data_IF_230161486788
#
_entry.id   IF_230161486788
#
_cell.length_a   1.000
_cell.length_b   1.000
_cell.length_c   1.000
_cell.angle_alpha   90.00
_cell.angle_beta   90.00
_cell.angle_gamma   90.00
#
_symmetry.space_group_name_H-M   'P 1'
#
loop_
_entity.id
_entity.type
_entity.pdbx_description
1 polymer ?
#
# COMPACT_ATOMS: atom_id res chain seq x y z
N UNK A 1 49.96 -21.06 -42.11
CA UNK A 1 48.51 -20.65 -42.11
C UNK A 1 47.55 -21.01 -41.71
N UNK A 2 47.01 -21.04 -40.57
CA UNK A 2 45.82 -21.48 -40.07
C UNK A 2 44.98 -20.76 -39.35
N UNK A 3 44.53 -20.07 -40.26
CA UNK A 3 43.47 -19.14 -39.43
C UNK A 3 42.63 -19.42 -38.54
N UNK A 4 42.51 -19.14 -37.35
CA UNK A 4 41.49 -19.61 -36.84
C UNK A 4 40.45 -18.79 -36.80
N UNK A 5 39.10 -18.88 -37.49
CA UNK A 5 37.95 -18.35 -37.74
C UNK A 5 36.75 -19.09 -36.42
N UNK A 6 36.40 -17.87 -35.56
CA UNK A 6 35.90 -17.61 -34.29
C UNK A 6 34.82 -17.70 -35.36
N UNK A 7 33.44 -18.84 -35.85
CA UNK A 7 32.16 -18.42 -35.97
C UNK A 7 31.61 -17.98 -34.81
N UNK A 8 31.36 -16.40 -34.50
CA UNK A 8 29.62 -16.21 -33.92
C UNK A 8 28.84 -16.89 -34.71
N UNK A 9 28.01 -17.50 -33.87
CA UNK A 9 26.59 -18.11 -34.00
C UNK A 9 26.19 -16.63 -33.78
N UNK A 10 25.38 -16.43 -35.15
CA UNK A 10 24.37 -15.97 -35.06
C UNK A 10 22.94 -16.14 -34.40
N UNK A 11 22.94 -16.18 -33.49
CA UNK A 11 21.85 -16.65 -32.67
C UNK A 11 20.57 -15.81 -33.53
N UNK A 12 19.30 -16.82 -33.81
CA UNK A 12 17.99 -16.63 -34.21
C UNK A 12 17.42 -15.09 -33.15
N UNK A 13 17.10 -14.36 -34.35
CA UNK A 13 16.25 -12.51 -33.38
C UNK A 13 15.23 -13.02 -33.80
N UNK A 14 14.87 -12.21 -32.60
CA UNK A 14 13.25 -11.99 -32.41
C UNK A 14 12.89 -10.35 -32.55
N UNK A 15 11.68 -9.80 -32.57
CA UNK A 15 11.25 -8.44 -32.91
C UNK A 15 9.83 -8.42 -31.65
N UNK A 16 10.28 -7.26 -30.90
CA UNK A 16 9.84 -6.62 -29.62
C UNK A 16 9.05 -5.80 -29.82
N UNK A 17 8.32 -5.17 -29.90
CA UNK A 17 7.31 -3.73 -30.10
C UNK A 17 7.58 -3.06 -28.55
N UNK A 18 8.02 -2.39 -28.28
CA UNK A 18 7.77 -1.08 -26.90
C UNK A 18 7.06 -0.29 -27.03
N UNK A 19 7.10 0.00 -26.15
CA UNK A 19 5.81 1.36 -25.30
C UNK A 19 5.12 2.32 -26.38
N UNK A 20 6.04 2.95 -27.19
CA UNK A 20 6.23 3.76 -28.08
C UNK A 20 5.94 3.82 -29.23
N UNK A 21 5.87 2.00 -29.40
CA UNK A 21 5.46 1.87 -30.55
C UNK A 21 6.55 1.40 -31.70
N UNK A 22 8.03 1.65 -31.34
CA UNK A 22 9.08 1.04 -32.32
C UNK A 22 9.32 -0.12 -31.79
N UNK A 23 9.77 -0.66 -33.20
CA UNK A 23 10.38 -2.26 -33.09
C UNK A 23 11.90 -2.48 -32.97
N UNK A 24 12.00 -3.48 -31.94
CA UNK A 24 13.49 -3.68 -31.26
C UNK A 24 13.88 -5.02 -31.43
N UNK A 25 15.08 -5.56 -32.17
CA UNK A 25 15.49 -6.91 -32.44
C UNK A 25 16.28 -7.06 -31.28
N UNK A 26 16.00 -8.40 -30.65
CA UNK A 26 16.66 -9.16 -29.78
C UNK A 26 16.89 -10.59 -29.99
N UNK A 27 17.42 -11.14 -29.69
CA UNK A 27 18.09 -12.57 -29.17
C UNK A 27 16.39 -13.28 -28.85
N UNK A 28 16.53 -14.58 -29.94
CA UNK A 28 15.51 -15.37 -29.08
C UNK A 28 15.42 -16.03 -27.90
N UNK A 29 14.00 -15.74 -27.13
CA UNK A 29 13.85 -16.26 -25.83
C UNK A 29 14.94 -14.87 -24.60
N UNK A 30 14.93 -13.64 -25.54
CA UNK A 30 15.31 -12.81 -24.24
C UNK A 30 14.56 -12.62 -23.43
N UNK A 31 14.86 -11.96 -22.50
CA UNK A 31 14.37 -11.97 -21.24
C UNK A 31 13.70 -10.57 -21.36
N UNK A 32 13.09 -9.86 -20.14
CA UNK A 32 12.63 -8.27 -20.19
C UNK A 32 14.20 -7.50 -20.05
N UNK A 33 14.72 -8.21 -18.97
CA UNK A 33 16.40 -7.42 -18.83
C UNK A 33 17.28 -7.20 -20.20
N UNK A 34 17.07 -8.50 -20.74
CA UNK A 34 17.78 -8.49 -22.50
C UNK A 34 17.58 -7.21 -23.08
N UNK A 35 15.75 -7.22 -22.90
CA UNK A 35 15.29 -6.10 -24.07
C UNK A 35 16.04 -5.23 -23.29
N UNK A 36 15.71 -4.94 -22.43
CA UNK A 36 16.04 -3.04 -21.68
C UNK A 36 17.89 -2.92 -22.23
N UNK A 37 18.60 -3.99 -21.65
CA UNK A 37 20.48 -4.15 -22.30
C UNK A 37 20.41 -3.46 -23.94
N UNK A 38 19.38 -4.04 -24.63
CA UNK A 38 19.48 -3.65 -26.00
C UNK A 38 18.89 -2.26 -26.69
N UNK A 39 17.74 -1.79 -25.18
CA UNK A 39 17.63 -0.49 -25.45
C UNK A 39 18.69 0.46 -24.70
N UNK A 40 19.15 0.41 -23.98
CA UNK A 40 20.45 1.03 -23.14
C UNK A 40 20.74 0.15 -22.14
N UNK A 41 21.90 0.23 -21.65
CA UNK A 41 22.91 0.40 -20.38
C UNK A 41 22.51 0.87 -19.48
N UNK A 42 22.04 2.38 -19.05
CA UNK A 42 21.39 3.00 -18.08
C UNK A 42 19.80 2.69 -18.26
N UNK A 43 18.89 2.44 -19.12
CA UNK A 43 18.07 1.60 -18.70
C UNK A 43 18.07 -0.12 -17.88
N UNK A 44 18.43 -0.11 -18.53
CA UNK A 44 18.62 -1.71 -17.28
C UNK A 44 19.12 -1.81 -16.25
N UNK A 45 20.23 -1.02 -16.20
CA UNK A 45 20.46 -0.72 -14.95
C UNK A 45 19.47 -0.08 -13.73
N UNK A 46 18.60 0.61 -14.46
CA UNK A 46 17.25 1.61 -13.58
C UNK A 46 15.78 0.46 -13.51
N UNK A 47 16.13 -0.60 -14.37
CA UNK A 47 15.12 -1.63 -15.00
C UNK A 47 14.64 -2.62 -13.52
N UNK A 48 13.63 -2.60 -13.19
CA UNK A 48 13.20 -3.02 -11.49
C UNK A 48 12.22 -3.94 -11.82
N UNK A 49 11.43 -4.21 -12.78
CA UNK A 49 10.17 -5.26 -13.22
C UNK A 49 10.18 -4.81 -14.81
N UNK A 50 9.21 -5.51 -15.66
CA UNK A 50 8.74 -5.55 -16.80
C UNK A 50 6.87 -5.58 -16.85
N UNK A 51 6.76 -5.05 -17.93
CA UNK A 51 5.02 -4.95 -18.30
C UNK A 51 5.19 -6.19 -19.78
N UNK A 52 4.73 -7.19 -20.51
CA UNK A 52 4.43 -7.96 -21.50
C UNK A 52 3.07 -8.19 -21.77
N UNK A 53 2.61 -7.64 -23.00
CA UNK A 53 1.28 -7.71 -23.32
C UNK A 53 -0.36 -6.84 -22.30
N UNK A 54 0.67 -6.14 -21.52
CA UNK A 54 -0.01 -5.77 -20.53
C UNK A 54 -0.13 -6.24 -19.01
N UNK A 55 0.96 -7.63 -18.85
CA UNK A 55 0.49 -8.56 -17.90
C UNK A 55 1.88 -7.98 -17.13
N UNK A 56 2.07 -7.93 -15.96
CA UNK A 56 3.08 -7.21 -15.09
C UNK A 56 4.24 -8.48 -14.78
N UNK A 57 5.53 -8.52 -14.89
CA UNK A 57 6.30 -9.33 -14.97
C UNK A 57 7.70 -9.40 -14.64
N UNK A 58 8.12 -10.26 -13.75
CA UNK A 58 9.95 -10.02 -13.22
C UNK A 58 10.64 -9.91 -14.36
N UNK A 59 12.06 -9.17 -14.42
CA UNK A 59 13.14 -8.66 -15.75
C UNK A 59 13.78 -10.12 -16.03
N UNK A 60 13.03 -11.08 -15.38
CA UNK A 60 14.05 -12.57 -16.06
C UNK A 60 12.78 -13.42 -17.05
N UNK A 61 11.38 -12.83 -16.95
CA UNK A 61 10.43 -12.86 -17.64
C UNK A 61 11.03 -13.63 -19.42
N UNK A 62 11.15 -14.71 -20.14
CA UNK A 62 10.85 -14.64 -21.32
C UNK A 62 9.67 -13.70 -21.81
N UNK A 63 10.16 -13.14 -22.66
CA UNK A 63 9.21 -12.28 -24.20
C UNK A 63 8.96 -12.69 -25.18
N UNK A 64 7.72 -13.41 -25.26
CA UNK A 64 7.45 -13.86 -26.59
C UNK A 64 7.52 -12.90 -28.14
N UNK A 65 8.06 -13.06 -29.38
CA UNK A 65 8.18 -12.51 -30.07
C UNK A 65 7.04 -11.72 -30.54
N UNK A 66 6.90 -10.47 -31.08
CA UNK A 66 6.08 -9.73 -31.54
C UNK A 66 5.30 -8.97 -30.15
N UNK A 67 5.75 -9.18 -29.05
CA UNK A 67 4.92 -9.30 -27.56
C UNK A 67 5.53 -7.64 -27.60
N UNK A 68 3.70 -7.08 -27.00
CA UNK A 68 4.50 -5.57 -26.43
C UNK A 68 4.93 -5.57 -25.00
N UNK A 69 6.40 -4.41 -24.74
CA UNK A 69 7.12 -4.55 -23.58
C UNK A 69 7.85 -3.42 -23.38
N UNK A 70 6.97 -2.97 -21.79
CA UNK A 70 7.71 -1.67 -21.17
C UNK A 70 8.57 -2.13 -19.78
N UNK A 71 9.36 -1.20 -20.37
CA UNK A 71 10.51 -1.81 -19.11
C UNK A 71 10.36 -0.58 -17.60
N UNK A 72 9.67 -1.22 -16.65
CA UNK A 72 9.58 -0.34 -15.18
C UNK A 72 10.64 -0.69 -14.57
N UNK A 73 10.70 0.99 -14.03
CA UNK A 73 11.59 1.49 -12.92
C UNK A 73 11.17 1.67 -11.77
N UNK A 74 11.83 2.59 -11.03
CA UNK A 74 11.58 3.25 -9.41
C UNK A 74 10.28 4.31 -9.69
N UNK A 75 10.47 5.24 -10.65
CA UNK A 75 9.41 6.10 -10.98
C UNK A 75 7.87 5.18 -11.54
N UNK A 76 8.14 4.00 -11.69
CA UNK A 76 6.68 3.14 -11.94
C UNK A 76 6.71 2.39 -10.91
N UNK A 77 4.98 2.41 -10.55
CA UNK A 77 4.58 1.52 -9.07
C UNK A 77 4.50 0.95 -8.91
N UNK A 78 4.80 -0.34 -9.75
CA UNK A 78 4.93 -1.79 -9.92
C UNK A 78 6.49 -2.00 -10.11
N UNK A 79 7.48 -1.18 -10.56
CA UNK A 79 8.60 -1.26 -10.18
C UNK A 79 9.22 -0.86 -8.91
N UNK A 80 8.69 0.06 -8.73
CA UNK A 80 8.77 0.19 -6.73
C UNK A 80 8.47 -0.65 -6.27
N UNK A 81 7.25 -1.54 -6.20
CA UNK A 81 6.87 -2.41 -5.07
C UNK A 81 7.81 -3.78 -5.34
N UNK A 82 8.21 -3.72 -6.64
CA UNK A 82 9.48 -4.89 -6.79
C UNK A 82 10.89 -4.81 -6.25
N UNK A 83 11.06 -2.80 -5.84
CA UNK A 83 12.18 -2.83 -5.45
C UNK A 83 12.05 -2.78 -3.69
N UNK A 84 10.92 -2.35 -3.64
CA UNK A 84 10.80 -2.41 -1.83
C UNK A 84 10.39 -3.70 -1.18
N UNK A 85 9.88 -5.01 -2.13
CA UNK A 85 9.95 -6.35 -1.53
C UNK A 85 11.15 -7.14 -1.87
N UNK A 86 11.97 -6.37 -3.10
CA UNK A 86 13.68 -6.98 -2.36
C UNK A 86 14.05 -6.32 -1.47
N UNK A 87 13.45 -5.21 -0.51
CA UNK A 87 14.02 -4.55 0.45
C UNK A 87 13.64 -5.33 1.37
N UNK A 88 12.51 -6.10 1.41
CA UNK A 88 12.04 -7.09 2.65
C UNK A 88 12.85 -8.14 2.51
N UNK A 89 13.22 -8.96 1.53
CA UNK A 89 14.08 -10.04 1.18
C UNK A 89 15.54 -10.07 2.20
N UNK A 90 15.77 -8.42 1.70
CA UNK A 90 17.34 -8.38 2.39
C UNK A 90 17.38 -7.90 3.80
N UNK A 91 15.82 -7.40 4.66
CA UNK A 91 15.92 -7.40 5.99
C UNK A 91 15.66 -9.00 6.61
N UNK A 92 14.78 -9.98 5.98
CA UNK A 92 15.11 -11.08 6.66
C UNK A 92 16.01 -11.42 6.40
N UNK A 93 16.90 -11.87 5.64
CA UNK A 93 18.05 -12.65 5.40
C UNK A 93 18.97 -11.63 6.33
N UNK A 94 19.48 -10.33 6.52
CA UNK A 94 19.99 -9.97 7.90
C UNK A 94 19.40 -10.41 9.02
N UNK A 95 18.27 -10.25 9.28
CA UNK A 95 17.30 -10.70 10.45
C UNK A 95 17.99 -12.44 10.75
N UNK A 96 18.46 -13.12 9.64
CA UNK A 96 18.39 -14.62 10.03
C UNK A 96 20.11 -14.91 10.19
N UNK A 97 20.55 -14.23 9.28
CA UNK A 97 22.51 -14.09 9.75
C UNK A 97 22.20 -14.01 11.53
N UNK A 98 21.86 -12.57 11.72
CA UNK A 98 22.10 -12.39 13.29
C UNK A 98 21.12 -12.78 14.04
N UNK A 99 19.72 -14.22 13.98
CA UNK A 99 19.08 -14.64 15.03
C UNK A 99 18.54 -15.69 13.49
N UNK A 100 19.51 -16.83 13.84
CA UNK A 100 18.99 -17.94 13.22
C UNK A 100 17.53 -18.52 13.51
N UNK A 101 17.21 -18.36 14.68
CA UNK A 101 16.21 -18.96 15.34
C UNK A 101 14.96 -18.66 15.07
N UNK A 102 15.10 -17.31 14.53
CA UNK A 102 13.86 -16.21 13.92
C UNK A 102 12.39 -16.88 12.94
N UNK A 103 11.87 -17.23 12.84
CA UNK A 103 10.71 -17.89 12.21
C UNK A 103 9.96 -16.53 11.20
N UNK A 104 10.15 -16.41 10.01
CA UNK A 104 9.65 -15.63 9.00
C UNK A 104 8.01 -15.87 8.50
N UNK A 105 7.39 -15.11 8.47
CA UNK A 105 6.36 -14.99 8.11
C UNK A 105 5.76 -14.37 6.54
N UNK A 106 5.67 -13.57 6.49
CA UNK A 106 5.52 -12.42 5.58
C UNK A 106 5.92 -11.09 5.53
N UNK A 107 6.37 -10.78 3.97
CA UNK A 107 7.03 -9.90 3.92
C UNK A 107 6.55 -8.19 2.62
N UNK A 108 5.71 -7.81 2.85
CA UNK A 108 4.93 -6.96 1.52
C UNK A 108 5.25 -5.57 1.20
N UNK A 109 5.59 -5.11 0.31
CA UNK A 109 5.80 -3.67 -0.14
C UNK A 109 4.79 -3.21 0.72
N UNK A 110 5.00 -2.05 0.96
CA UNK A 110 3.74 -0.84 1.14
C UNK A 110 4.28 0.05 0.26
N UNK A 111 3.58 1.82 0.19
CA UNK A 111 3.72 2.64 -0.48
C UNK A 111 4.87 3.06 -0.76
N UNK A 112 5.51 3.36 0.43
CA UNK A 112 6.70 4.13 0.68
C UNK A 112 8.19 2.99 1.00
N UNK A 113 7.95 1.82 1.11
CA UNK A 113 8.78 1.25 1.51
C UNK A 113 8.46 0.07 1.91
N UNK A 114 8.77 -0.99 2.86
CA UNK A 114 8.57 -2.40 3.30
C UNK A 114 8.32 -2.50 4.82
N UNK A 115 7.77 -4.15 5.48
CA UNK A 115 7.87 -4.40 6.39
C UNK A 115 8.30 -6.20 6.59
N UNK A 116 8.52 -6.38 7.22
CA UNK A 116 8.60 -8.13 7.78
C UNK A 116 7.89 -8.48 8.96
N UNK A 117 7.00 -9.68 9.33
CA UNK A 117 6.78 -10.36 10.10
C UNK A 117 7.24 -11.07 10.54
N UNK A 118 8.29 -11.01 11.72
CA UNK A 118 8.99 -12.19 12.51
C UNK A 118 8.50 -12.76 13.48
N UNK A 119 8.47 -13.80 13.83
CA UNK A 119 8.51 -14.78 15.19
C UNK A 119 10.33 -14.42 15.17
N UNK A 120 10.33 -13.68 16.85
CA UNK A 120 11.80 -14.36 17.70
C UNK A 120 11.09 -14.51 19.15
N UNK A 121 12.11 -15.37 19.35
CA UNK A 121 12.58 -16.29 20.19
C UNK A 121 12.70 -15.17 21.83
N UNK A 122 13.53 -13.98 21.69
CA UNK A 122 13.00 -13.10 22.49
C UNK A 122 11.77 -11.54 22.06
N UNK A 123 11.40 -10.37 23.07
CA UNK A 123 11.78 -9.39 22.49
C UNK A 123 12.71 -8.69 21.88
N UNK A 124 12.77 -7.89 20.86
CA UNK A 124 13.39 -7.33 20.68
C UNK A 124 13.39 -5.75 20.78
N UNK A 125 14.18 -5.12 20.93
CA UNK A 125 14.16 -3.32 20.54
C UNK A 125 14.69 -2.59 19.49
N UNK A 126 14.37 -1.36 19.55
CA UNK A 126 14.79 -0.58 18.43
C UNK A 126 16.39 -0.73 18.73
N UNK A 127 17.31 -0.38 19.27
CA UNK A 127 18.77 -0.74 19.65
C UNK A 127 19.21 -1.54 18.70
N UNK A 128 18.40 -3.23 18.30
CA UNK A 128 18.64 -4.08 17.44
C UNK A 128 18.54 -3.77 15.77
N UNK A 129 17.18 -2.83 15.96
CA UNK A 129 17.06 -2.01 14.69
C UNK A 129 18.77 -1.90 13.70
N UNK A 130 19.64 -1.33 14.58
CA UNK A 130 21.13 -0.78 13.83
C UNK A 130 21.97 -1.80 13.68
N UNK A 131 21.67 -2.74 14.50
CA UNK A 131 22.46 -3.83 14.22
C UNK A 131 22.45 -4.68 13.03
N UNK A 132 20.88 -4.74 12.60
CA UNK A 132 19.99 -5.29 11.40
C UNK A 132 20.54 -4.69 10.54
N UNK A 133 20.34 -3.07 10.38
CA UNK A 133 21.05 -2.09 9.38
C UNK A 133 22.29 -2.93 8.90
N UNK A 134 22.95 -2.62 9.96
CA UNK A 134 24.74 -2.96 9.43
C UNK A 134 24.97 -4.05 8.77
N UNK A 135 23.86 -5.58 9.58
CA UNK A 135 23.90 -6.44 8.25
C UNK A 135 23.61 -6.34 6.94
N UNK A 136 21.96 -5.69 6.69
CA UNK A 136 21.94 -5.23 5.52
C UNK A 136 22.97 -4.92 4.49
N UNK A 137 23.62 -4.02 4.95
CA UNK A 137 24.48 -2.92 4.44
C UNK A 137 25.94 -3.93 4.20
N UNK A 138 26.67 -5.16 5.06
CA UNK A 138 26.80 -5.96 4.24
C UNK A 138 26.42 -7.14 3.23
N UNK A 139 25.08 -7.49 3.31
CA UNK A 139 24.78 -8.36 1.94
C UNK A 139 24.78 -7.48 1.29
N UNK A 140 23.76 -5.96 1.26
CA UNK A 140 24.54 -4.91 0.22
C UNK A 140 25.56 -4.96 -0.73
N UNK A 141 26.73 -4.83 -0.01
CA UNK A 141 27.90 -4.89 -0.56
C UNK A 141 27.95 -5.99 -0.92
N UNK A 142 27.85 -7.04 -0.62
CA UNK A 142 28.05 -8.43 -1.43
C UNK A 142 27.46 -8.94 -2.51
N UNK A 143 26.54 -7.81 -2.90
CA UNK A 143 25.87 -7.55 -4.45
C UNK A 143 25.26 -8.88 -4.83
N UNK A 144 24.74 -9.86 -4.31
CA UNK A 144 24.23 -11.30 -4.51
C UNK A 144 23.35 -10.77 -5.12
N UNK A 145 23.27 -11.82 -6.32
CA UNK A 145 22.22 -12.11 -7.35
C UNK A 145 20.68 -12.75 -6.64
N UNK A 146 19.91 -12.24 -7.36
CA UNK A 146 18.60 -12.91 -6.95
C UNK A 146 18.22 -13.79 -8.20
N UNK A 147 17.88 -14.48 -7.67
CA UNK A 147 17.48 -15.77 -8.28
C UNK A 147 16.26 -16.72 -8.24
N UNK A 148 15.02 -16.31 -9.29
CA UNK A 148 13.68 -17.05 -8.93
C UNK A 148 14.33 -18.46 -9.88
N UNK A 149 13.08 -19.73 -8.84
CA UNK A 149 13.30 -20.70 -9.28
C UNK A 149 12.09 -21.61 -8.82
N UNK A 150 11.22 -22.63 -9.57
CA UNK A 150 10.33 -23.54 -9.34
C UNK A 150 10.50 -24.83 -8.17
N UNK A 151 9.79 -25.33 -7.65
CA UNK A 151 9.82 -26.31 -6.51
C UNK A 151 8.10 -27.25 -6.70
N UNK A 152 8.27 -28.37 -7.09
CA UNK A 152 6.95 -28.79 -6.65
C UNK A 152 6.47 -28.69 -5.32
N UNK A 153 5.03 -28.74 -4.79
CA UNK A 153 4.60 -28.76 -3.75
C UNK A 153 4.71 -29.46 -2.67
N UNK A 154 5.32 -30.73 -2.94
CA UNK A 154 5.83 -32.09 -2.28
C UNK A 154 7.65 -31.49 -2.09
N UNK A 155 8.15 -31.03 -2.83
CA UNK A 155 9.76 -30.08 -2.04
C UNK A 155 9.56 -29.33 -1.61
N UNK A 156 8.72 -27.86 -2.15
CA UNK A 156 8.45 -26.73 -0.85
C UNK A 156 7.49 -27.22 0.53
N UNK A 157 7.23 -28.10 0.81
CA UNK A 157 7.03 -28.87 2.17
C UNK A 157 7.83 -29.17 2.69
N UNK A 158 8.78 -30.20 2.19
CA UNK A 158 9.77 -30.97 2.72
C UNK A 158 11.10 -30.12 3.35
N UNK A 159 10.75 -29.08 2.48
CA UNK A 159 12.28 -28.14 2.45
C UNK A 159 11.97 -27.13 3.91
N UNK A 160 10.58 -26.63 3.88
CA UNK A 160 10.13 -25.27 5.12
C UNK A 160 9.95 -26.59 6.55
N UNK A 161 9.74 -28.04 6.17
CA UNK A 161 9.27 -28.75 7.08
C UNK A 161 10.79 -29.09 7.99
N UNK A 162 12.01 -29.45 7.36
CA UNK A 162 13.37 -29.79 7.63
C UNK A 162 14.02 -28.26 8.27
N UNK A 163 13.53 -26.86 7.76
CA UNK A 163 13.73 -26.20 8.56
C UNK A 163 12.96 -25.46 9.76
N UNK A 164 11.71 -25.97 9.94
CA UNK A 164 10.58 -25.77 10.91
C UNK A 164 9.98 -24.62 10.70
N UNK A 165 10.00 -23.96 8.86
CA UNK A 165 9.24 -22.89 9.33
C UNK A 165 7.53 -22.61 8.92
N UNK A 166 7.21 -22.69 10.35
CA UNK A 166 5.67 -22.92 9.75
C UNK A 166 4.80 -22.55 9.30
N UNK A 167 4.91 -20.73 9.41
CA UNK A 167 4.48 -19.83 8.49
C UNK A 167 4.35 -20.04 7.08
N UNK A 168 5.34 -20.64 6.55
CA UNK A 168 5.54 -20.75 5.27
C UNK A 168 4.75 -22.19 5.19
N UNK A 169 5.04 -22.83 5.39
CA UNK A 169 4.35 -24.54 5.37
C UNK A 169 2.67 -24.02 5.42
N UNK A 170 1.95 -23.09 6.25
CA UNK A 170 0.65 -22.60 6.15
C UNK A 170 0.26 -22.19 5.35
N UNK A 171 1.19 -20.90 4.57
CA UNK A 171 1.04 -20.40 2.90
C UNK A 171 1.05 -21.25 2.22
N UNK A 172 1.71 -22.36 2.13
CA UNK A 172 1.48 -23.27 0.73
C UNK A 172 0.30 -24.01 0.98
N UNK A 173 0.27 -24.37 2.32
CA UNK A 173 -1.50 -25.06 2.37
C UNK A 173 -2.57 -24.39 2.29
N UNK A 174 -2.69 -23.09 1.96
CA UNK A 174 -3.63 -21.77 1.21
C UNK A 174 -3.30 -22.69 0.02
N UNK A 175 -2.36 -22.33 -1.19
CA UNK A 175 -2.31 -22.32 -2.29
C UNK A 175 -3.23 -23.11 -3.03
N UNK A 176 -3.98 -23.10 -4.10
CA UNK A 176 -4.31 -23.94 -5.10
C UNK A 176 -4.01 -25.23 -5.62
N UNK A 177 -4.60 -26.60 -5.20
CA UNK A 177 -3.77 -27.75 -5.47
C UNK A 177 -2.71 -27.83 -6.77
N UNK A 178 -2.92 -26.94 -8.14
CA UNK A 178 -2.49 -26.76 -9.33
C UNK A 178 -1.42 -25.39 -9.14
N UNK A 179 -1.54 -24.81 -8.26
CA UNK A 179 -0.26 -23.75 -7.80
C UNK A 179 1.09 -23.60 -8.72
N UNK A 180 1.69 -23.08 -9.43
CA UNK A 180 3.04 -22.89 -9.05
C UNK A 180 3.83 -22.30 -8.13
N UNK A 181 4.56 -22.83 -7.37
CA UNK A 181 5.12 -22.80 -6.28
C UNK A 181 6.45 -21.94 -6.50
N UNK A 182 6.74 -20.79 -6.90
CA UNK A 182 8.38 -20.05 -6.60
C UNK A 182 8.63 -19.99 -5.92
N UNK A 183 9.89 -19.91 -5.62
CA UNK A 183 11.23 -19.15 -4.41
C UNK A 183 12.64 -18.05 -5.04
N UNK A 184 12.54 -16.86 -4.27
CA UNK A 184 13.14 -16.51 -4.81
C UNK A 184 14.64 -16.61 -4.09
N UNK A 185 15.79 -16.84 -4.55
CA UNK A 185 17.00 -17.01 -4.04
C UNK A 185 18.17 -15.78 -3.45
N UNK A 186 18.98 -15.71 -2.60
CA UNK A 186 19.93 -14.62 -3.09
C UNK A 186 20.62 -15.35 -1.98
N UNK A 187 22.12 -15.51 -2.48
CA UNK A 187 23.67 -16.08 -1.67
C UNK A 187 22.29 -17.54 -1.11
N UNK A 188 22.86 -17.59 0.42
CA UNK A 188 22.47 -18.35 1.02
C UNK A 188 20.81 -18.63 1.73
N UNK A 189 20.24 -17.09 1.42
CA UNK A 189 18.80 -16.88 2.05
C UNK A 189 17.87 -17.27 0.80
N UNK A 190 16.58 -17.82 1.09
CA UNK A 190 15.56 -18.19 0.19
C UNK A 190 14.48 -18.21 0.50
N UNK A 191 13.66 -17.67 -0.15
CA UNK A 191 12.05 -17.79 0.44
C UNK A 191 11.23 -17.72 -0.32
N UNK A 192 10.09 -18.34 -0.09
CA UNK A 192 8.57 -18.41 -0.56
C UNK A 192 8.27 -17.13 -1.18
N UNK A 193 8.16 -17.15 -2.65
CA UNK A 193 7.27 -15.68 -3.01
C UNK A 193 7.14 -15.44 -4.35
N UNK A 194 6.17 -15.10 -5.05
CA UNK A 194 5.67 -15.14 -6.28
C UNK A 194 6.36 -13.86 -7.18
N UNK A 195 7.14 -13.14 -6.48
CA UNK A 195 7.56 -11.73 -6.87
C UNK A 195 7.06 -10.67 -7.32
N UNK A 196 6.94 -10.20 -8.02
CA UNK A 196 8.95 -9.99 -8.94
C UNK A 196 9.86 -9.30 -8.08
N UNK A 197 11.08 -9.46 -8.18
CA UNK A 197 12.10 -9.13 -7.58
C UNK A 197 12.91 -8.46 -8.73
N UNK A 198 13.96 -7.60 -7.79
CA UNK A 198 15.26 -6.87 -8.68
C UNK A 198 16.07 -7.90 -8.77
N UNK A 199 16.93 -7.81 -9.36
CA UNK A 199 18.30 -8.44 -9.88
C UNK A 199 19.26 -8.66 -8.59
N UNK A 200 19.48 -7.87 -7.98
CA UNK A 200 20.91 -8.13 -7.03
C UNK A 200 20.69 -7.20 -6.01
N UNK A 201 20.87 -7.52 -4.66
CA UNK A 201 21.11 -6.99 -3.47
C UNK A 201 21.54 -5.84 -3.45
N UNK A 202 22.45 -5.47 -4.20
CA UNK A 202 23.54 -4.27 -4.25
C UNK A 202 22.60 -3.45 -5.23
N UNK A 203 21.69 -3.24 -5.43
CA UNK A 203 20.40 -1.93 -5.87
C UNK A 203 19.91 -1.40 -5.23
N UNK A 204 19.99 -2.07 -3.81
CA UNK A 204 19.60 -1.35 -2.48
C UNK A 204 20.29 -0.32 -2.01
N UNK A 205 20.39 0.45 -2.21
CA UNK A 205 21.95 1.60 -1.99
C UNK A 205 21.15 2.22 -0.36
N UNK A 206 19.89 2.89 -0.47
CA UNK A 206 19.74 3.62 0.60
C UNK A 206 18.48 3.18 1.32
N UNK A 207 18.55 2.73 2.28
CA UNK A 207 16.98 2.14 3.38
C UNK A 207 17.39 2.53 4.64
N UNK A 208 16.38 2.72 5.29
CA UNK A 208 16.38 2.90 6.85
C UNK A 208 15.15 1.60 7.44
N UNK A 209 15.78 0.92 8.86
CA UNK A 209 14.71 0.78 9.63
C UNK A 209 13.71 2.14 10.55
N UNK A 210 12.54 1.88 10.27
CA UNK A 210 11.86 3.13 10.99
C UNK A 210 10.91 2.66 12.19
N UNK A 211 10.53 1.39 12.43
CA UNK A 211 9.85 1.18 13.50
C UNK A 211 9.71 -0.45 13.84
N UNK A 212 9.34 -0.52 14.92
CA UNK A 212 9.06 -2.20 15.60
C UNK A 212 7.70 -1.42 15.64
N UNK A 213 6.80 -2.49 15.60
CA UNK A 213 4.91 -3.64 15.60
C UNK A 213 4.83 -4.60 16.17
N UNK A 214 3.75 -4.66 17.18
CA UNK A 214 3.55 -6.47 17.46
C UNK A 214 2.14 -6.07 16.14
N UNK A 215 2.32 -7.43 15.69
CA UNK A 215 0.86 -7.87 14.53
C UNK A 215 0.81 -9.15 14.82
N UNK A 216 -0.96 -9.48 15.16
CA UNK A 216 -1.07 -11.35 14.78
C UNK A 216 -1.18 -11.44 13.45
N UNK A 217 -0.52 -12.94 13.31
CA UNK A 217 -0.65 -13.42 12.35
C UNK A 217 -1.76 -14.20 12.05
N UNK A 218 -1.75 -13.64 10.19
CA UNK A 218 -3.57 -13.22 10.05
C UNK A 218 -4.12 -12.36 10.35
N UNK A 219 -3.73 -11.12 11.28
CA UNK A 219 -4.88 -10.01 11.89
C UNK A 219 -5.90 -10.45 12.94
N UNK A 220 -5.31 -11.99 13.45
CA UNK A 220 -6.74 -12.52 14.36
C UNK A 220 -5.73 -12.30 15.74
N UNK A 221 -6.03 -11.96 16.66
CA UNK A 221 -5.56 -11.81 17.96
C UNK A 221 -5.77 -13.10 18.61
N UNK A 222 -5.82 -14.63 18.27
CA UNK A 222 -6.23 -15.65 19.15
C UNK A 222 -4.44 -15.99 18.16
N UNK A 223 -4.44 -15.52 17.47
CA UNK A 223 -2.94 -16.06 16.79
C UNK A 223 -1.41 -15.80 17.09
N UNK A 224 -0.54 -16.14 16.95
CA UNK A 224 1.07 -15.64 17.62
C UNK A 224 1.04 -14.05 17.03
N UNK A 225 1.11 -13.02 18.12
CA UNK A 225 2.00 -11.75 18.00
C UNK A 225 3.50 -11.79 17.41
N UNK A 226 3.26 -11.58 16.40
CA UNK A 226 4.46 -10.98 15.50
C UNK A 226 5.20 -10.20 16.08
N UNK A 227 6.55 -9.68 15.84
CA UNK A 227 7.40 -8.97 15.67
C UNK A 227 7.12 -7.93 14.17
N UNK A 228 6.51 -6.89 13.38
CA UNK A 228 6.79 -6.26 12.53
C UNK A 228 7.71 -5.12 12.50
N UNK A 229 8.66 -5.17 11.42
CA UNK A 229 10.09 -4.22 11.28
C UNK A 229 9.75 -3.70 10.06
N UNK A 230 9.36 -2.42 9.85
CA UNK A 230 9.29 -1.26 9.23
C UNK A 230 10.74 -0.92 8.62
N UNK A 231 10.31 -0.74 7.11
CA UNK A 231 11.75 -0.07 6.89
C UNK A 231 11.03 0.64 5.40
N UNK A 232 11.98 1.74 5.16
CA UNK A 232 12.00 3.07 3.99
C UNK A 232 13.26 2.20 3.23
N UNK A 233 13.15 2.31 2.11
CA UNK A 233 14.27 2.02 1.09
C UNK A 233 14.04 2.78 -0.62
N UNK A 234 15.12 3.17 -0.82
CA UNK A 234 15.04 4.13 -2.54
C UNK A 234 16.13 3.83 -2.98
N UNK A 235 16.63 4.06 -4.54
CA UNK A 235 17.73 3.96 -4.95
C UNK A 235 18.88 4.36 -4.84
N UNK A 236 18.42 5.94 -4.44
CA UNK A 236 19.30 7.25 -3.96
C UNK A 236 19.42 7.35 -2.69
N UNK A 237 20.54 7.83 -2.12
CA UNK A 237 20.42 8.19 -0.67
C UNK A 237 19.89 9.51 -0.59
N UNK A 238 19.55 10.60 -1.32
CA UNK A 238 18.66 12.06 -1.27
C UNK A 238 17.35 11.48 -1.05
N UNK A 239 16.86 10.40 -2.00
CA UNK A 239 15.97 10.32 -2.15
C UNK A 239 15.14 9.87 -0.53
N UNK A 240 16.18 9.06 0.09
CA UNK A 240 15.58 8.50 1.54
C UNK A 240 15.82 9.72 2.44
N UNK A 241 17.13 10.59 2.18
CA UNK A 241 16.90 11.90 3.07
C UNK A 241 16.11 12.77 3.26
N UNK A 242 15.13 13.00 2.03
CA UNK A 242 14.10 13.81 2.05
C UNK A 242 12.70 13.06 2.40
N UNK A 243 12.56 11.99 2.18
CA UNK A 243 11.73 11.06 3.03
C UNK A 243 11.48 11.44 4.59
N UNK A 244 12.74 10.91 5.06
CA UNK A 244 13.40 11.11 6.17
C UNK A 244 12.75 12.26 7.00
N UNK A 245 13.18 13.33 6.24
CA UNK A 245 12.57 14.38 6.95
C UNK A 245 11.35 15.22 6.41
N UNK A 246 10.85 14.23 5.30
CA UNK A 246 9.08 14.79 5.45
C UNK A 246 8.86 13.98 6.60
N UNK A 247 8.93 13.21 7.24
CA UNK A 247 8.65 11.93 8.06
C UNK A 247 8.41 13.14 9.43
N UNK A 248 9.94 13.79 9.77
CA UNK A 248 9.80 14.07 10.89
C UNK A 248 9.39 15.25 11.00
N UNK A 249 9.14 16.16 9.67
CA UNK A 249 8.34 17.07 9.75
C UNK A 249 6.69 16.82 9.83
N UNK A 250 6.39 15.90 9.21
CA UNK A 250 4.63 15.30 9.54
C UNK A 250 4.41 14.92 11.09
N UNK A 251 5.44 14.64 11.81
CA UNK A 251 5.81 13.92 13.11
C UNK A 251 5.67 15.35 14.30
N UNK A 252 5.97 16.26 13.17
CA UNK A 252 6.00 17.76 13.87
C UNK A 252 4.81 18.27 13.95
N UNK A 253 3.95 18.30 12.87
CA UNK A 253 3.02 18.72 12.31
C UNK A 253 1.82 17.77 12.91
N UNK A 254 1.84 16.75 13.72
CA UNK A 254 0.82 15.78 14.36
C UNK A 254 -0.41 16.94 15.00
N UNK A 255 -1.63 16.72 14.04
CA UNK A 255 -2.94 17.83 14.30
C UNK A 255 -3.04 16.95 16.17
N UNK A 256 -3.19 16.11 16.30
CA UNK A 256 -3.43 15.84 18.01
C UNK A 256 -2.45 16.34 19.24
N UNK A 257 -0.84 16.02 18.54
CA UNK A 257 0.11 16.84 19.32
C UNK A 257 -0.19 18.42 19.68
N UNK A 258 -0.61 19.23 18.41
CA UNK A 258 -0.62 20.41 18.03
C UNK A 258 -1.80 20.99 19.10
N UNK A 259 -3.15 19.47 18.64
CA UNK A 259 -4.55 20.17 19.02
C UNK A 259 -4.72 20.35 20.79
N UNK A 260 -3.51 19.16 21.01
CA UNK A 260 -3.51 18.82 22.72
C UNK A 260 -2.78 20.10 23.46
N UNK A 261 -1.47 20.32 22.90
CA UNK A 261 -0.87 21.85 22.98
C UNK A 261 -1.46 23.36 23.13
N UNK A 262 -2.50 22.93 21.93
CA UNK A 262 -2.63 24.35 22.21
C UNK A 262 -4.60 24.71 22.88
N UNK A 263 -4.94 23.83 23.35
CA UNK A 263 -5.93 23.38 23.94
C UNK A 263 -7.23 23.08 22.72
N UNK A 264 -7.14 22.48 21.74
CA UNK A 264 -7.90 22.92 20.61
C UNK A 264 -9.00 21.97 20.75
N UNK A 265 -8.85 20.34 21.07
CA UNK A 265 -9.74 19.22 21.25
C UNK A 265 -9.30 18.25 22.58
N UNK A 266 -10.09 17.39 22.96
CA UNK A 266 -9.68 16.28 24.00
C UNK A 266 -10.37 15.25 22.99
N UNK A 267 -9.33 13.77 23.75
CA UNK A 267 -10.82 12.56 23.49
C UNK A 267 -11.17 11.73 25.05
N UNK A 268 -12.04 11.42 24.96
CA UNK A 268 -12.15 10.37 25.90
C UNK A 268 -12.59 9.16 25.61
N UNK A 269 -12.29 8.15 26.85
CA UNK A 269 -13.01 6.80 26.66
C UNK A 269 -14.54 6.45 26.58
N UNK A 270 -15.47 7.65 27.10
CA UNK A 270 -16.99 7.76 27.06
C UNK A 270 -17.35 7.69 25.15
N UNK A 271 -16.36 8.72 24.23
CA UNK A 271 -16.90 8.91 23.02
C UNK A 271 -15.39 8.22 21.93
N UNK A 272 -14.89 7.12 21.95
CA UNK A 272 -13.93 6.19 20.79
C UNK A 272 -14.03 7.10 19.35
N UNK A 273 -12.85 7.32 19.08
CA UNK A 273 -12.76 8.31 17.95
C UNK A 273 -13.45 9.72 17.87
N UNK A 274 -14.52 10.02 18.77
CA UNK A 274 -15.04 11.62 18.15
C UNK A 274 -14.29 12.49 19.39
N UNK A 275 -13.73 13.36 18.80
CA UNK A 275 -13.50 14.86 19.38
C UNK A 275 -14.18 15.75 20.60
N UNK A 276 -14.21 15.89 21.54
CA UNK A 276 -14.51 17.21 22.52
C UNK A 276 -13.93 18.03 22.11
N UNK A 277 -14.72 19.46 21.45
CA UNK A 277 -13.68 20.64 20.94
C UNK A 277 -13.62 21.52 22.54
N UNK A 278 -12.47 22.06 22.67
CA UNK A 278 -12.36 22.74 23.91
C UNK A 278 -12.88 24.40 22.92
N UNK A 279 -12.53 25.34 24.21
CA UNK A 279 -12.98 26.93 23.28
C UNK A 279 -11.88 26.93 22.40
N UNK A 280 -10.72 26.88 22.80
CA UNK A 280 -10.03 27.62 21.76
C UNK A 280 -10.05 26.89 20.57
N UNK A 281 -10.50 25.50 20.24
CA UNK A 281 -11.04 24.92 19.01
C UNK A 281 -12.30 25.36 18.84
N UNK A 282 -13.45 25.83 19.26
CA UNK A 282 -14.63 26.21 18.83
C UNK A 282 -14.38 28.02 18.18
N UNK A 283 -12.90 28.49 18.78
CA UNK A 283 -12.92 29.47 17.87
C UNK A 283 -12.56 29.18 16.22
N UNK A 284 -11.53 28.26 16.29
CA UNK A 284 -10.54 27.30 15.01
C UNK A 284 -12.34 26.87 13.98
N UNK A 285 -12.80 26.26 14.49
CA UNK A 285 -14.11 25.57 13.84
C UNK A 285 -14.70 26.10 13.45
N UNK A 286 -15.18 27.85 14.24
CA UNK A 286 -16.23 28.86 14.09
C UNK A 286 -15.32 29.37 12.60
N UNK A 287 -14.47 30.10 12.83
CA UNK A 287 -13.50 30.63 11.80
C UNK A 287 -13.71 30.30 10.09
N UNK A 288 -13.62 28.84 10.43
CA UNK A 288 -13.68 27.76 9.06
C UNK A 288 -15.37 27.82 8.68
N UNK A 289 -16.44 27.75 10.00
CA UNK A 289 -17.54 27.51 9.49
C UNK A 289 -17.99 29.08 8.75
N UNK A 290 -17.62 30.33 9.27
CA UNK A 290 -17.58 31.44 8.78
C UNK A 290 -17.03 31.83 7.20
N UNK A 291 -16.11 31.14 7.37
CA UNK A 291 -15.28 31.17 5.91
C UNK A 291 -15.99 30.64 4.82
N UNK A 292 -16.63 29.35 5.17
CA UNK A 292 -17.39 28.07 4.09
C UNK A 292 -18.30 29.05 3.89
N UNK A 293 -19.34 29.64 4.76
CA UNK A 293 -20.59 30.23 4.82
C UNK A 293 -20.61 31.54 3.48
N UNK A 294 -18.92 32.28 3.75
CA UNK A 294 -18.60 33.25 2.94
C UNK A 294 -18.42 32.79 1.51
N UNK A 295 -17.83 31.76 1.33
CA UNK A 295 -17.56 31.35 -0.17
C UNK A 295 -18.91 30.95 -0.99
N UNK A 296 -19.91 29.77 0.08
CA UNK A 296 -21.32 29.59 -0.65
C UNK A 296 -21.65 30.56 -0.70
N UNK A 297 -22.23 31.56 -0.09
CA UNK A 297 -22.94 32.69 -0.25
C UNK A 297 -22.53 33.59 -1.30
N UNK A 298 -21.20 33.47 -1.53
CA UNK A 298 -20.70 34.31 -2.69
C UNK A 298 -21.03 33.37 -4.29
N UNK A 299 -20.85 32.10 -4.13
CA UNK A 299 -21.21 31.00 -5.26
C UNK A 299 -22.47 30.87 -5.24
N UNK A 300 -23.42 31.35 -4.70
CA UNK A 300 -24.74 31.62 -4.67
C UNK A 300 -25.72 30.13 -4.18
N UNK A 301 -25.14 29.57 -2.71
CA UNK A 301 -25.56 28.09 -2.06
C UNK A 301 -26.32 28.42 -1.59
N UNK A 302 -27.56 27.96 -1.11
CA UNK A 302 -28.77 28.23 -0.09
C UNK A 302 -27.92 26.98 1.16
N UNK A 303 -28.05 27.80 2.48
CA UNK A 303 -27.48 26.83 3.62
C UNK A 303 -28.88 25.84 3.95
N UNK A 304 -28.76 24.64 3.99
CA UNK A 304 -29.77 23.76 4.71
C UNK A 304 -29.41 23.03 5.81
N UNK A 305 -30.30 22.39 6.39
CA UNK A 305 -29.95 21.54 7.66
C UNK A 305 -31.21 20.30 7.59
N UNK A 306 -30.78 19.09 7.69
CA UNK A 306 -31.37 17.98 7.73
C UNK A 306 -31.01 17.07 8.82
N UNK A 307 -32.04 16.56 9.61
CA UNK A 307 -31.93 15.60 10.82
C UNK A 307 -31.11 15.25 11.24
N UNK A 308 -30.09 14.47 12.00
CA UNK A 308 -29.37 13.79 12.12
C UNK A 308 -29.43 11.99 12.41
N UNK A 309 -30.55 12.08 12.80
CA UNK A 309 -31.36 10.47 12.45
C UNK A 309 -32.72 10.60 11.87
N UNK A 310 -32.60 9.93 10.95
CA UNK A 310 -33.59 9.67 10.04
C UNK A 310 -34.20 8.21 10.32
N UNK A 311 -35.49 7.97 9.70
CA UNK A 311 -36.11 6.35 10.01
C UNK A 311 -35.98 5.83 8.37
N UNK A 312 -35.83 4.25 9.13
CA UNK A 312 -34.99 3.13 8.19
C UNK A 312 -35.74 3.49 6.80
N UNK A 313 -37.32 3.79 6.27
CA UNK A 313 -37.41 3.83 5.21
C UNK A 313 -36.85 4.82 4.41
N UNK A 314 -36.56 5.99 4.91
CA UNK A 314 -35.22 7.07 4.28
C UNK A 314 -34.32 6.78 3.48
N UNK A 315 -33.95 5.46 4.21
CA UNK A 315 -32.70 4.96 4.10
C UNK A 315 -32.76 3.44 2.58
N UNK A 316 -34.36 2.92 3.09
CA UNK A 316 -34.73 1.83 1.96
C UNK A 316 -34.59 2.49 1.04
N UNK A 317 -35.36 3.87 0.74
CA UNK A 317 -35.83 4.71 -0.40
C UNK A 317 -34.32 5.12 -1.46
N UNK A 318 -33.61 5.36 -0.63
CA UNK A 318 -31.92 5.86 -1.49
C UNK A 318 -31.31 4.56 -1.45
N UNK A 319 -31.05 3.21 -1.06
CA UNK A 319 -30.55 2.59 -1.34
C UNK A 319 -29.25 1.97 -0.06
N UNK A 320 -29.18 3.01 0.46
CA UNK A 320 -28.30 3.06 2.39
C UNK A 320 -28.49 1.47 2.87
N UNK A 321 -30.06 1.12 2.95
CA UNK A 321 -30.00 0.41 3.88
C UNK A 321 -29.78 -1.21 3.07
N UNK A 322 -29.89 -1.64 1.91
CA UNK A 322 -29.38 -2.46 1.54
C UNK A 322 -28.07 -2.76 1.23
N UNK A 323 -26.79 -1.73 0.89
CA UNK A 323 -25.99 -1.63 0.54
C UNK A 323 -24.92 -1.44 1.55
N UNK A 324 -25.38 -0.19 2.53
CA UNK A 324 -24.41 0.17 3.27
C UNK A 324 -25.01 -0.09 5.06
N UNK A 325 -25.97 -0.65 5.12
CA UNK A 325 -26.07 -1.07 6.33
C UNK A 325 -25.30 -1.13 8.13
N UNK A 326 -24.16 -1.86 7.62
CA UNK A 326 -22.95 -2.20 8.33
C UNK A 326 -22.07 -1.53 8.70
N UNK A 327 -22.08 -0.28 7.87
CA UNK A 327 -21.54 1.11 8.32
C UNK A 327 -22.63 2.36 9.04
N UNK A 328 -23.68 1.48 9.17
CA UNK A 328 -24.77 2.59 9.97
C UNK A 328 -25.02 2.51 11.03
N UNK A 329 -24.74 3.37 12.29
CA UNK A 329 -25.38 3.37 13.60
C UNK A 329 -26.80 3.39 13.67
N UNK A 330 -27.35 2.36 13.65
CA UNK A 330 -28.93 2.26 13.89
C UNK A 330 -29.33 2.20 15.35
N UNK A 331 -30.72 2.68 15.30
CA UNK A 331 -31.36 2.61 16.53
C UNK A 331 -33.23 2.22 16.57
N UNK A 332 -33.65 2.00 17.40
CA UNK A 332 -35.08 1.58 17.59
C UNK A 332 -35.95 3.02 18.80
N UNK A 333 -36.74 3.51 17.96
CA UNK A 333 -37.61 4.30 18.69
C UNK A 333 -39.12 3.81 18.56
N UNK A 334 -40.01 3.80 19.79
CA UNK A 334 -41.25 3.43 19.59
C UNK A 334 -41.72 1.70 18.56
N UNK A 335 -40.49 1.35 18.66
CA UNK A 335 -40.87 -0.16 17.81
C UNK A 335 -40.20 0.33 16.38
N UNK A 336 -40.35 1.62 15.69
CA UNK A 336 -39.70 1.85 14.02
C UNK A 336 -38.17 2.33 14.15
N UNK A 337 -37.34 1.55 13.56
CA UNK A 337 -35.88 1.41 13.05
C UNK A 337 -35.52 2.75 12.57
N UNK A 338 -34.81 3.51 13.39
CA UNK A 338 -33.98 4.71 12.73
C UNK A 338 -32.24 4.40 12.80
N UNK A 339 -31.98 5.19 12.03
CA UNK A 339 -29.96 5.67 11.66
C UNK A 339 -29.64 7.11 11.98
N UNK A 340 -28.77 6.93 12.52
CA UNK A 340 -28.00 8.36 12.45
C UNK A 340 -27.18 8.58 10.79
N UNK A 341 -27.61 9.43 10.54
CA UNK A 341 -27.16 10.06 8.73
C UNK A 341 -25.82 9.50 8.58
N UNK A 342 -25.11 8.71 7.76
CA UNK A 342 -23.71 8.30 7.42
C UNK A 342 -23.66 9.39 6.38
N UNK A 343 -24.37 9.86 5.81
CA UNK A 343 -24.43 10.83 4.44
C UNK A 343 -25.45 12.00 4.49
N UNK A 344 -25.45 13.26 4.21
CA UNK A 344 -26.42 14.33 3.86
C UNK A 344 -27.12 14.05 2.85
N UNK A 345 -26.66 13.51 1.88
CA UNK A 345 -27.64 13.59 0.51
C UNK A 345 -29.12 13.03 0.28
N UNK A 346 -29.81 11.91 1.04
CA UNK A 346 -30.94 11.74 1.54
C UNK A 346 -31.54 13.17 1.93
N UNK A 347 -31.30 13.72 3.01
CA UNK A 347 -31.97 14.95 3.67
C UNK A 347 -32.08 15.89 2.67
N UNK A 348 -31.00 16.17 1.84
CA UNK A 348 -31.04 17.35 0.96
C UNK A 348 -31.74 17.15 -0.60
N UNK A 349 -31.92 15.50 -0.48
CA UNK A 349 -33.34 15.43 -1.44
C UNK A 349 -34.76 15.88 -1.43
N UNK A 350 -34.75 15.38 0.13
CA UNK A 350 -36.01 15.67 0.70
C UNK A 350 -36.11 17.14 0.90
N UNK A 351 -35.81 17.99 1.22
CA UNK A 351 -35.82 19.36 0.65
C UNK A 351 -36.21 19.50 -0.21
N UNK A 352 -35.44 19.27 -1.44
CA UNK A 352 -35.91 19.47 -2.92
C UNK A 352 -36.81 19.10 -3.08
N UNK A 353 -37.31 18.08 -2.41
CA UNK A 353 -38.39 17.38 -2.85
C UNK A 353 -39.82 17.62 -2.03
N UNK A 354 -39.33 19.17 -1.19
CA UNK A 354 -40.49 19.97 -0.29
C UNK A 354 -41.70 21.18 -1.26
N UNK A 355 -41.39 21.43 -2.25
CA UNK A 355 -41.81 21.66 -3.25
C UNK A 355 -41.72 21.39 -4.52
N UNK A 356 -42.93 21.69 -5.40
CA UNK A 356 -43.03 21.63 -6.61
C UNK A 356 -42.15 22.30 -7.85
N UNK A 357 -40.99 22.22 -8.21
CA UNK A 357 -40.02 22.78 -9.04
C UNK A 357 -40.09 22.81 -10.65
N UNK A 358 -39.51 23.68 -11.34
CA UNK A 358 -39.76 23.63 -12.82
C UNK A 358 -38.28 23.76 -13.42
N UNK A 359 -38.16 22.89 -14.35
CA UNK A 359 -36.87 23.02 -15.06
C UNK A 359 -35.91 24.55 -14.94
N UNK A 360 -36.90 25.65 -14.72
CA UNK A 360 -36.61 26.91 -14.82
C UNK A 360 -35.73 27.54 -13.18
N UNK A 361 -36.17 27.04 -12.60
CA UNK A 361 -35.40 26.47 -10.96
C UNK A 361 -34.32 26.22 -10.94
N UNK A 362 -33.74 25.61 -11.50
CA UNK A 362 -32.49 24.74 -11.80
C UNK A 362 -31.28 25.08 -12.38
N UNK A 363 -30.16 25.40 -12.09
CA UNK A 363 -29.84 24.67 -10.91
C UNK A 363 -29.62 25.04 -9.92
N UNK A 364 -30.44 24.52 -8.67
CA UNK A 364 -30.88 24.65 -7.33
C UNK A 364 -29.47 24.13 -6.45
N UNK A 365 -28.36 24.75 -6.10
CA UNK A 365 -27.24 25.20 -5.12
C UNK A 365 -27.94 24.95 -3.62
N UNK A 366 -27.70 23.70 -3.04
CA UNK A 366 -27.97 23.65 -1.74
C UNK A 366 -26.61 23.22 -0.90
N UNK A 367 -26.43 23.67 0.72
CA UNK A 367 -24.83 23.19 0.98
C UNK A 367 -25.60 23.20 2.35
N UNK A 368 -24.65 21.98 3.12
CA UNK A 368 -25.02 21.67 4.62
C UNK A 368 -23.92 20.91 5.22
N UNK A 369 -23.68 21.96 6.48
CA UNK A 369 -22.67 21.71 7.39
C UNK A 369 -23.51 20.36 7.87
N UNK A 370 -23.06 19.07 7.69
CA UNK A 370 -23.94 17.77 7.98
C UNK A 370 -23.06 17.35 8.82
N UNK A 371 -23.20 16.82 10.36
CA UNK A 371 -22.79 16.12 10.92
C UNK A 371 -23.40 14.14 10.58
N UNK A 372 -22.28 13.53 9.92
CA UNK A 372 -22.69 12.70 9.26
C UNK A 372 -22.01 11.41 10.11
N UNK A 373 -22.75 10.39 10.40
CA UNK A 373 -22.13 9.39 11.47
C UNK A 373 -21.48 7.88 11.07
N UNK A 374 -20.52 7.76 10.56
CA UNK A 374 -20.49 6.09 10.40
C UNK A 374 -19.48 5.15 10.63
N UNK A 375 -19.84 4.14 10.86
CA UNK A 375 -18.66 3.29 11.52
C UNK A 375 -16.77 3.67 10.48
N UNK A 376 -16.94 3.36 9.41
CA UNK A 376 -15.76 4.32 8.52
C UNK A 376 -15.53 5.49 8.73
N UNK A 377 -16.42 6.53 9.43
CA UNK A 377 -15.98 7.59 9.87
C UNK A 377 -15.57 8.07 11.39
N UNK A 378 -15.72 7.04 12.06
CA UNK A 378 -15.05 6.61 13.28
C UNK A 378 -13.44 5.92 13.25
N UNK A 379 -13.59 5.79 11.92
CA UNK A 379 -12.18 5.17 11.81
C UNK A 379 -11.58 5.89 10.60
N UNK A 380 -11.66 6.93 10.35
CA UNK A 380 -11.22 7.98 9.42
C UNK A 380 -11.35 9.27 9.82
N UNK A 381 -11.68 9.66 11.25
CA UNK A 381 -11.75 11.16 11.84
C UNK A 381 -10.65 11.81 11.82
N UNK A 382 -10.26 12.14 10.63
CA UNK A 382 -9.00 12.97 10.77
C UNK A 382 -9.66 14.70 9.78
N UNK A 383 -10.83 14.89 9.47
CA UNK A 383 -11.30 15.69 9.06
C UNK A 383 -12.42 16.13 9.09
N UNK A 384 -12.83 17.31 9.15
CA UNK A 384 -14.79 17.32 8.99
C UNK A 384 -14.49 17.65 7.44
N UNK A 385 -15.75 16.17 6.92
CA UNK A 385 -15.81 16.30 5.51
C UNK A 385 -16.75 17.42 5.04
N UNK A 386 -16.61 18.43 4.42
CA UNK A 386 -17.07 19.39 3.61
C UNK A 386 -17.48 18.90 2.52
N UNK A 387 -18.72 18.49 2.47
CA UNK A 387 -19.30 17.77 0.83
C UNK A 387 -20.22 18.90 0.64
N UNK A 388 -19.52 19.60 -0.93
CA UNK A 388 -20.91 20.70 -1.36
C UNK A 388 -21.85 19.19 -1.86
N UNK A 389 -23.21 19.29 -1.17
CA UNK A 389 -24.44 18.59 -1.57
C UNK A 389 -24.46 19.02 -2.94
N UNK A 390 -24.27 18.75 -4.11
CA UNK A 390 -25.17 18.58 -5.44
C UNK A 390 -24.58 19.98 -6.16
N UNK A 391 -24.30 19.90 -7.15
CA UNK A 391 -24.50 20.86 -8.64
C UNK A 391 -25.44 19.98 -9.42
#
# INVERSE_FOLDING_TARGET
MLGSGWNRLEGLKMEVILKDGSRLEVGEAASVYEVALEIGAGLAKAAMAGEVDGELVDLRTEVPEGAEVAILTFEDDYGQKAFHHSSSHLLAQAVLRLFPDAKLAIGPAIENGFYYDIEFSRAISESELEKIEAEMQKIVKEDLPIEQFTMSRQEAVDYYREKDERYKLELIEDLPEDAVISFYKQGEFTDLCAGPHIRSTGQIKAFKLTSLAGAYWRGDERNTMLTRIYGASFPKKKQLSEYLERLEEAKKRDHRRIGREMGLFMTDESAPGFPFFLPNGMVLKNSLIEYWRELHDRDGYDEIESPIILSRRMWEESGHWDHYQENMYTTQIDGENYAIKPMNCPGAMMVFKSDLRSYRDLPLRLAELGQSVGEQSAKLVEAPIFSPAFE
#
